data_IF_720674055976
#
_entry.id   IF_720674055976
#
_cell.length_a   1.000
_cell.length_b   1.000
_cell.length_c   1.000
_cell.angle_alpha   90.00
_cell.angle_beta   90.00
_cell.angle_gamma   90.00
#
_symmetry.space_group_name_H-M   'P 1'
#
loop_
_entity.id
_entity.type
_entity.pdbx_description
1 polymer ?
#
# COMPACT_ATOMS: atom_id res chain seq x y z
N UNK A 1 16.32 4.80 90.84
CA UNK A 1 15.75 5.63 89.94
C UNK A 1 15.18 4.91 89.33
N UNK A 2 13.82 5.24 88.74
CA UNK A 2 12.95 4.53 87.79
C UNK A 2 12.92 5.67 86.00
N UNK A 3 13.26 4.98 85.47
CA UNK A 3 13.28 6.32 84.07
C UNK A 3 11.97 5.90 83.38
N UNK A 4 11.24 7.09 83.47
CA UNK A 4 9.87 6.86 82.13
C UNK A 4 10.03 8.26 81.47
N UNK A 5 9.05 8.20 80.68
CA UNK A 5 8.59 9.58 79.71
C UNK A 5 7.58 9.68 80.27
N UNK A 6 7.71 11.29 80.45
CA UNK A 6 6.03 12.18 80.63
C UNK A 6 5.80 12.78 79.29
N UNK A 7 4.68 13.39 79.12
CA UNK A 7 4.24 13.77 77.72
C UNK A 7 4.66 15.08 77.66
N UNK A 8 5.02 15.70 77.00
CA UNK A 8 5.72 17.35 76.47
C UNK A 8 4.92 18.14 75.52
N UNK A 9 4.93 19.29 75.27
CA UNK A 9 4.47 20.06 74.48
C UNK A 9 4.84 20.24 73.20
N UNK A 10 6.44 20.19 72.93
CA UNK A 10 7.24 20.06 71.85
C UNK A 10 8.11 18.83 71.89
N UNK A 11 8.94 18.51 70.35
CA UNK A 11 10.16 17.54 70.79
C UNK A 11 11.33 18.43 71.01
N UNK A 12 11.99 18.08 72.16
CA UNK A 12 13.40 18.47 72.13
C UNK A 12 14.08 17.84 71.25
N UNK A 13 14.72 16.86 70.52
CA UNK A 13 15.04 15.77 69.62
C UNK A 13 15.07 15.65 68.28
N UNK A 14 16.03 15.62 67.33
CA UNK A 14 15.41 15.41 65.84
C UNK A 14 14.87 13.86 65.86
N UNK A 15 13.86 13.84 65.09
CA UNK A 15 12.99 12.90 64.37
C UNK A 15 13.43 11.81 63.47
N UNK A 16 13.66 10.83 63.59
CA UNK A 16 14.56 9.82 63.30
C UNK A 16 13.92 8.20 62.95
N UNK A 17 12.43 8.45 64.15
CA UNK A 17 11.84 6.80 64.15
C UNK A 17 10.35 7.44 63.92
N UNK A 18 9.89 6.29 62.96
CA UNK A 18 8.59 5.76 62.66
C UNK A 18 7.92 4.91 63.20
N UNK A 19 7.01 4.59 63.81
CA UNK A 19 5.73 3.45 64.58
C UNK A 19 5.03 3.12 63.43
N UNK A 20 5.07 1.80 63.03
CA UNK A 20 3.71 1.63 62.23
C UNK A 20 3.22 0.32 63.38
N UNK A 21 1.68 0.83 63.53
CA UNK A 21 1.36 -0.57 63.82
C UNK A 21 0.36 -1.27 63.17
N UNK A 22 0.97 -2.63 63.92
CA UNK A 22 0.34 -3.78 63.35
C UNK A 22 1.19 -5.11 63.39
N UNK A 23 0.28 -6.72 63.74
CA UNK A 23 0.80 -7.78 64.13
C UNK A 23 1.12 -8.48 62.75
N UNK A 24 1.12 -8.05 61.86
CA UNK A 24 1.83 -8.81 60.71
C UNK A 24 2.83 -8.19 59.46
N UNK A 25 3.89 -8.80 59.33
CA UNK A 25 5.00 -7.79 58.16
C UNK A 25 4.11 -7.68 57.29
N UNK A 26 3.49 -8.27 56.55
CA UNK A 26 2.45 -7.72 54.94
C UNK A 26 2.14 -6.51 55.15
N UNK A 27 1.34 -6.11 56.51
CA UNK A 27 1.01 -5.17 56.90
C UNK A 27 1.73 -3.55 56.94
N UNK A 28 2.96 -4.29 57.37
CA UNK A 28 4.25 -3.05 57.38
C UNK A 28 4.40 -2.61 56.07
N UNK A 29 4.74 -3.85 55.35
CA UNK A 29 5.05 -3.41 53.74
C UNK A 29 4.04 -3.02 52.91
N UNK A 30 3.03 -2.75 53.07
CA UNK A 30 2.05 -2.09 52.57
C UNK A 30 1.96 -0.56 52.68
N UNK A 31 2.12 -0.30 54.18
CA UNK A 31 2.25 1.04 54.84
C UNK A 31 3.27 1.54 54.30
N UNK A 32 4.49 0.70 54.43
CA UNK A 32 5.70 1.31 53.86
C UNK A 32 5.30 2.00 52.19
N UNK A 33 5.14 1.04 51.65
CA UNK A 33 4.79 1.46 50.35
C UNK A 33 3.65 2.40 49.81
N UNK A 34 2.57 2.58 50.64
CA UNK A 34 1.51 3.16 50.96
C UNK A 34 2.35 5.34 51.42
N UNK A 35 3.25 5.16 52.13
CA UNK A 35 4.41 6.38 52.48
C UNK A 35 5.34 6.26 51.40
N UNK A 36 5.63 6.06 50.38
CA UNK A 36 6.09 5.87 49.27
C UNK A 36 7.74 5.88 50.24
N UNK A 37 8.20 4.70 51.14
CA UNK A 37 9.52 4.96 51.23
C UNK A 37 10.60 3.90 50.88
N UNK A 38 11.63 4.66 51.05
CA UNK A 38 12.75 3.58 50.28
C UNK A 38 13.22 2.94 50.74
N UNK A 39 13.30 1.94 50.92
CA UNK A 39 14.17 0.80 51.60
C UNK A 39 15.41 0.63 51.88
N UNK A 40 16.36 1.64 51.11
CA UNK A 40 17.67 1.84 51.74
C UNK A 40 17.96 2.95 52.73
N UNK A 41 16.58 4.24 53.15
CA UNK A 41 17.46 4.79 54.20
C UNK A 41 16.88 4.80 55.69
N UNK A 42 16.37 3.26 55.43
CA UNK A 42 16.27 3.36 57.12
C UNK A 42 15.93 1.43 57.37
N UNK A 43 16.43 0.92 58.65
CA UNK A 43 16.64 0.14 59.59
C UNK A 43 15.46 -0.27 60.07
N UNK A 44 14.37 -1.43 59.85
CA UNK A 44 13.56 -1.90 60.69
C UNK A 44 13.88 -2.77 62.15
N UNK A 45 13.38 -2.53 62.74
CA UNK A 45 12.99 -3.66 64.41
C UNK A 45 11.51 -3.72 64.56
N UNK A 46 11.60 -4.97 64.92
CA UNK A 46 10.24 -5.55 65.59
C UNK A 46 10.03 -5.04 66.88
N UNK A 47 8.82 -4.35 67.32
CA UNK A 47 7.96 -4.45 68.46
C UNK A 47 7.65 -5.17 69.06
N UNK A 48 7.87 -5.80 70.23
CA UNK A 48 6.64 -6.81 71.03
C UNK A 48 6.03 -6.38 71.76
N UNK A 49 4.88 -6.96 72.02
CA UNK A 49 3.61 -6.62 72.70
C UNK A 49 3.56 -7.11 73.99
N UNK A 50 2.86 -6.36 74.71
CA UNK A 50 2.82 -6.10 76.20
C UNK A 50 2.41 -8.35 76.44
N UNK A 51 2.00 -8.64 75.23
CA UNK A 51 1.45 -9.83 75.64
C UNK A 51 2.15 -11.00 75.12
N UNK A 52 2.96 -12.23 75.47
CA UNK A 52 4.05 -12.96 75.23
C UNK A 52 3.40 -13.50 74.02
N UNK A 53 4.54 -13.85 72.92
CA UNK A 53 4.39 -13.93 71.57
C UNK A 53 3.61 -13.25 70.36
N UNK A 54 3.49 -11.86 70.58
CA UNK A 54 2.56 -11.28 70.11
C UNK A 54 3.58 -9.77 69.79
N UNK A 55 3.35 -9.61 68.53
CA UNK A 55 3.88 -7.89 68.23
C UNK A 55 3.11 -6.95 68.04
N UNK A 56 4.11 -5.97 68.54
CA UNK A 56 2.62 -4.42 68.83
C UNK A 56 2.93 -3.88 67.22
N UNK A 57 3.82 -3.42 66.33
CA UNK A 57 4.06 -3.27 65.69
C UNK A 57 5.80 -3.25 64.78
N UNK A 58 6.31 -2.30 64.33
CA UNK A 58 7.74 -2.23 64.02
C UNK A 58 8.21 -0.67 63.77
N UNK A 59 9.22 -0.57 64.31
CA UNK A 59 10.03 0.86 63.84
C UNK A 59 10.61 1.00 63.13
N UNK A 60 10.44 2.10 62.31
CA UNK A 60 11.89 2.17 61.10
C UNK A 60 12.60 3.13 61.96
N UNK A 61 13.77 3.39 61.55
CA UNK A 61 14.95 4.35 61.82
C UNK A 61 15.19 4.21 60.77
N UNK A 62 15.50 6.05 60.76
CA UNK A 62 16.17 6.99 59.50
C UNK A 62 17.14 7.13 59.97
N UNK A 63 18.26 7.73 58.44
CA UNK A 63 19.62 7.61 58.49
C UNK A 63 19.13 9.24 58.65
N UNK A 64 18.28 9.90 58.27
CA UNK A 64 18.07 11.37 57.73
C UNK A 64 16.49 11.78 58.68
N UNK A 65 16.58 13.22 58.99
CA UNK A 65 15.55 13.87 59.78
C UNK A 65 13.97 13.88 59.12
N UNK A 66 12.62 13.48 59.77
CA UNK A 66 11.84 12.81 58.92
C UNK A 66 11.19 13.95 59.49
N UNK A 67 9.91 14.87 58.92
CA UNK A 67 9.15 15.67 58.66
C UNK A 67 7.95 15.20 58.70
N UNK A 68 6.73 15.77 59.80
CA UNK A 68 5.45 15.08 60.15
C UNK A 68 4.58 15.35 58.25
N UNK A 69 5.14 15.13 57.80
CA UNK A 69 4.54 15.25 56.62
C UNK A 69 4.53 13.88 56.17
N UNK A 70 5.52 13.46 56.13
CA UNK A 70 5.91 12.00 55.81
C UNK A 70 5.24 10.53 56.95
N UNK A 71 4.98 11.45 57.98
CA UNK A 71 4.49 9.90 59.01
C UNK A 71 3.00 9.48 58.54
N UNK A 72 2.46 10.30 57.66
CA UNK A 72 0.78 9.96 57.56
C UNK A 72 0.47 9.73 58.57
N UNK A 73 -0.80 8.64 59.15
CA UNK A 73 -0.92 8.05 60.35
C UNK A 73 0.14 7.96 61.37
N UNK A 74 1.14 7.38 61.02
CA UNK A 74 2.03 6.63 61.68
C UNK A 74 2.68 7.71 62.92
N UNK A 75 2.85 7.25 64.38
CA UNK A 75 3.54 7.93 65.29
C UNK A 75 5.02 8.32 65.33
N UNK A 76 5.53 9.64 65.33
CA UNK A 76 7.10 9.60 64.96
C UNK A 76 7.55 9.62 66.32
N UNK A 77 9.16 9.35 66.69
CA UNK A 77 10.12 9.15 67.39
C UNK A 77 11.58 9.93 67.65
N UNK A 78 11.64 10.66 68.76
CA UNK A 78 12.57 11.50 68.99
C UNK A 78 13.60 10.31 68.90
N UNK A 79 15.24 10.62 68.56
CA UNK A 79 16.48 10.14 69.13
C UNK A 79 17.07 11.09 70.29
N UNK A 80 17.09 11.00 71.50
CA UNK A 80 17.87 11.47 72.20
C UNK A 80 19.24 11.33 71.88
N UNK A 81 19.42 9.64 72.13
CA UNK A 81 21.09 9.31 71.64
C UNK A 81 20.67 7.96 70.82
N UNK A 82 22.03 8.28 69.75
CA UNK A 82 22.05 6.88 69.51
C UNK A 82 21.78 5.75 69.44
N UNK A 83 21.87 5.35 70.79
CA UNK A 83 21.05 4.07 71.51
C UNK A 83 20.20 4.11 71.90
N UNK A 84 19.04 5.83 71.95
CA UNK A 84 18.09 5.87 72.92
C UNK A 84 16.62 6.88 71.90
N UNK A 85 15.66 5.93 71.71
CA UNK A 85 14.56 6.70 70.99
C UNK A 85 13.49 6.66 71.88
N UNK A 86 12.53 7.68 71.92
CA UNK A 86 11.49 7.79 73.04
C UNK A 86 10.41 8.59 72.10
N UNK A 87 9.14 8.46 72.52
CA UNK A 87 7.88 8.78 71.76
C UNK A 87 8.22 10.40 71.33
N UNK A 88 7.39 11.04 70.04
CA UNK A 88 7.20 12.26 69.74
C UNK A 88 6.44 13.08 70.91
N UNK A 89 6.58 14.03 71.27
CA UNK A 89 6.14 14.55 72.22
C UNK A 89 6.33 14.52 73.85
N UNK A 90 7.54 13.69 73.71
CA UNK A 90 7.93 13.09 75.40
C UNK A 90 9.06 13.64 75.35
N UNK A 91 8.99 13.68 77.16
CA UNK A 91 10.63 13.87 77.51
C UNK A 91 10.97 12.95 78.55
N UNK A 92 12.31 12.50 78.72
CA UNK A 92 12.71 11.48 79.68
C UNK A 92 12.40 12.38 81.18
N UNK A 93 11.98 11.21 82.08
CA UNK A 93 12.37 11.93 83.65
C UNK A 93 12.64 11.25 84.57
N UNK A 94 13.66 11.12 85.32
CA UNK A 94 14.29 12.58 85.58
C UNK A 94 14.64 12.77 84.41
N UNK A 95 15.73 14.31 84.37
CA UNK A 95 16.42 14.23 83.23
C UNK A 95 17.65 14.40 83.59
N UNK A 96 18.11 13.53 82.14
CA UNK A 96 19.34 12.71 82.36
C UNK A 96 20.27 13.49 81.34
N UNK A 97 21.57 13.84 81.64
CA UNK A 97 22.41 14.25 80.85
C UNK A 97 23.50 13.73 79.75
N UNK A 98 23.63 14.28 79.03
CA UNK A 98 24.08 12.91 77.73
C UNK A 98 25.09 11.91 78.06
N UNK A 99 26.02 12.64 78.81
CA UNK A 99 27.06 11.41 79.43
C UNK A 99 26.28 10.28 80.47
N UNK A 100 24.99 10.66 80.91
CA UNK A 100 24.53 9.50 81.94
C UNK A 100 23.91 8.56 80.55
N UNK A 101 23.23 9.39 80.04
CA UNK A 101 22.52 8.83 78.82
C UNK A 101 23.81 7.58 78.20
N UNK A 102 24.41 7.82 77.51
CA UNK A 102 25.41 7.33 77.14
C UNK A 102 26.07 6.29 77.96
N UNK A 103 26.73 6.28 79.05
CA UNK A 103 26.47 5.16 80.27
C UNK A 103 25.42 4.47 80.31
N UNK A 104 24.67 4.40 80.48
CA UNK A 104 23.25 3.99 80.85
C UNK A 104 23.11 3.04 79.61
N UNK A 105 22.47 3.32 78.15
CA UNK A 105 22.90 2.62 77.17
C UNK A 105 23.69 2.61 76.46
N UNK A 106 24.89 1.51 77.23
CA UNK A 106 26.09 1.35 76.27
C UNK A 106 26.14 0.53 75.36
N UNK A 107 25.49 -0.29 75.42
CA UNK A 107 25.17 -1.58 75.02
C UNK A 107 23.71 -1.51 74.24
N UNK A 108 23.52 -2.08 72.99
CA UNK A 108 21.99 -2.08 72.51
C UNK A 108 21.24 -1.04 72.00
N UNK A 109 20.24 -0.63 70.92
CA UNK A 109 19.71 0.46 71.18
C UNK A 109 18.02 -0.02 71.92
N UNK A 110 17.96 1.38 72.25
CA UNK A 110 16.49 0.94 72.84
C UNK A 110 15.36 2.26 72.73
N UNK A 111 14.09 1.49 72.54
CA UNK A 111 12.97 2.30 71.96
C UNK A 111 12.20 2.54 73.70
N UNK A 112 11.26 3.81 74.16
CA UNK A 112 10.67 4.51 74.98
C UNK A 112 9.04 4.77 74.62
N UNK A 113 7.96 3.92 74.66
CA UNK A 113 6.83 4.33 74.22
C UNK A 113 5.87 4.06 75.38
N UNK A 114 4.56 4.96 75.15
CA UNK A 114 3.58 4.71 76.49
C UNK A 114 2.85 3.76 76.76
N UNK A 115 2.79 3.43 75.15
CA UNK A 115 2.12 1.62 74.89
C UNK A 115 2.80 0.88 75.80
N UNK A 116 4.21 0.20 75.24
CA UNK A 116 4.70 -1.07 75.18
C UNK A 116 6.31 -0.62 76.55
N UNK A 117 6.13 0.36 77.05
CA UNK A 117 7.25 0.59 77.47
C UNK A 117 8.43 0.71 77.12
N UNK A 118 9.78 0.49 77.28
CA UNK A 118 10.76 0.04 77.09
C UNK A 118 11.34 -1.40 76.91
N UNK A 119 11.58 -1.26 75.37
CA UNK A 119 11.71 -2.25 74.52
C UNK A 119 13.89 -2.21 73.82
N UNK A 120 14.61 -2.95 74.17
CA UNK A 120 15.43 -3.31 73.75
C UNK A 120 15.58 -3.82 71.92
N UNK A 121 16.45 -2.95 71.21
CA UNK A 121 16.22 -3.49 69.39
C UNK A 121 17.15 -4.30 69.43
N UNK A 122 17.10 -5.46 69.24
CA UNK A 122 18.16 -6.89 69.63
C UNK A 122 18.47 -7.00 67.95
N UNK A 123 17.54 -7.49 67.16
CA UNK A 123 17.74 -7.48 65.78
C UNK A 123 16.56 -7.05 65.21
N UNK A 124 17.31 -6.31 63.48
CA UNK A 124 16.65 -5.73 62.74
C UNK A 124 15.96 -6.78 61.26
N UNK A 125 14.91 -6.23 61.04
CA UNK A 125 14.18 -7.10 60.27
C UNK A 125 15.10 -7.19 58.72
N UNK A 126 15.18 -8.97 58.35
CA UNK A 126 15.61 -8.84 57.10
C UNK A 126 14.68 -9.54 56.16
N UNK A 127 14.16 -8.27 55.29
CA UNK A 127 13.30 -8.89 54.65
C UNK A 127 13.68 -10.05 53.49
N UNK A 128 14.89 -10.53 53.10
CA UNK A 128 14.96 -11.26 52.28
C UNK A 128 15.18 -12.82 53.08
N UNK A 129 14.85 -12.81 54.07
CA UNK A 129 14.19 -14.09 54.86
C UNK A 129 12.97 -14.32 54.65
N UNK A 130 12.02 -13.13 54.73
CA UNK A 130 10.50 -13.00 54.92
C UNK A 130 9.98 -13.23 53.04
N UNK A 131 10.54 -12.65 52.24
CA UNK A 131 9.89 -12.36 50.92
C UNK A 131 10.30 -13.92 50.39
N UNK A 132 8.81 -14.53 49.81
CA UNK A 132 8.54 -15.61 48.94
C UNK A 132 8.58 -15.23 47.42
N UNK A 133 9.02 -15.80 46.69
CA UNK A 133 8.76 -15.66 45.25
C UNK A 133 7.40 -15.88 44.53
N UNK A 134 6.28 -15.00 44.38
CA UNK A 134 5.17 -15.18 43.52
C UNK A 134 4.96 -16.34 42.47
N UNK A 135 4.09 -17.99 42.87
CA UNK A 135 4.12 -18.86 42.25
C UNK A 135 3.36 -18.55 40.76
N UNK A 136 4.03 -18.48 39.83
CA UNK A 136 3.37 -18.00 38.48
C UNK A 136 2.86 -19.03 38.19
N UNK A 137 1.25 -18.90 37.99
CA UNK A 137 0.28 -19.87 37.40
C UNK A 137 0.42 -19.51 36.16
N UNK A 138 -0.12 -20.60 34.95
CA UNK A 138 -0.02 -20.41 33.68
C UNK A 138 -1.54 -20.67 33.48
N UNK A 139 -2.38 -19.75 33.68
CA UNK A 139 -4.03 -19.76 33.19
C UNK A 139 -3.50 -20.10 31.44
N UNK A 140 -4.69 -21.11 30.77
CA UNK A 140 -5.31 -20.99 29.90
C UNK A 140 -6.39 -20.05 29.52
N UNK A 141 -6.11 -18.79 28.98
CA UNK A 141 -6.57 -17.45 28.68
C UNK A 141 -7.81 -18.20 27.36
N UNK A 142 -8.62 -18.62 27.56
CA UNK A 142 -9.84 -18.85 26.06
C UNK A 142 -10.50 -17.46 25.77
N UNK A 143 -10.09 -16.72 24.61
CA UNK A 143 -10.61 -15.67 23.85
C UNK A 143 -12.08 -16.43 23.70
N UNK A 144 -13.18 -15.29 23.71
CA UNK A 144 -14.32 -15.60 23.58
C UNK A 144 -14.21 -15.74 21.86
N UNK A 145 -15.30 -16.21 21.32
CA UNK A 145 -15.39 -16.40 19.98
C UNK A 145 -16.06 -15.04 19.37
N UNK A 146 -15.39 -14.47 18.72
CA UNK A 146 -15.86 -13.26 17.57
C UNK A 146 -17.17 -13.04 17.32
N UNK A 147 -18.20 -12.19 18.32
CA UNK A 147 -19.72 -12.62 17.46
C UNK A 147 -19.65 -12.15 16.43
N UNK A 148 -20.80 -12.83 15.66
CA UNK A 148 -21.18 -12.19 14.45
C UNK A 148 -21.49 -10.60 14.39
N UNK A 149 -20.82 -9.87 13.68
CA UNK A 149 -20.87 -8.09 13.44
C UNK A 149 -21.88 -8.04 12.49
N UNK A 150 -23.12 -7.43 12.90
CA UNK A 150 -24.41 -7.39 12.24
C UNK A 150 -23.74 -5.77 12.11
N UNK A 151 -23.52 -4.96 10.79
CA UNK A 151 -23.14 -3.73 10.20
C UNK A 151 -24.29 -2.92 10.62
N UNK A 152 -24.62 -2.15 11.26
CA UNK A 152 -25.30 -0.86 11.43
C UNK A 152 -25.31 0.28 11.21
N UNK A 153 -24.37 0.76 10.36
CA UNK A 153 -23.89 1.33 9.21
C UNK A 153 -23.14 1.13 7.97
N UNK A 154 -23.10 1.68 6.74
CA UNK A 154 -22.69 1.50 5.96
C UNK A 154 -22.03 2.84 6.07
N UNK A 155 -20.00 2.74 6.24
CA UNK A 155 -19.19 3.43 5.99
C UNK A 155 -18.56 4.06 4.84
N UNK A 156 -18.45 3.26 3.60
CA UNK A 156 -18.04 3.28 2.57
C UNK A 156 -18.57 2.73 0.88
N UNK A 157 -19.09 3.14 0.17
CA UNK A 157 -18.78 2.64 -0.67
C UNK A 157 -18.03 2.58 -1.99
N UNK A 158 -17.46 1.30 -2.36
CA UNK A 158 -16.54 1.18 -2.91
C UNK A 158 -16.87 0.28 -4.47
N UNK A 159 -16.22 0.51 -5.56
CA UNK A 159 -15.62 -0.61 -6.62
C UNK A 159 -15.06 -1.19 -6.32
N UNK A 160 -14.74 -2.21 -6.18
CA UNK A 160 -13.58 -3.58 -6.77
C UNK A 160 -13.07 -3.47 -8.19
N UNK A 161 -11.57 -3.04 -8.31
CA UNK A 161 -11.34 -2.94 -9.64
C UNK A 161 -11.10 -4.43 -10.36
N UNK A 162 -11.63 -4.93 -11.54
CA UNK A 162 -11.70 -5.97 -12.09
C UNK A 162 -10.35 -5.74 -12.78
N UNK A 163 -8.96 -6.84 -12.48
CA UNK A 163 -7.80 -7.34 -13.12
C UNK A 163 -7.05 -6.47 -14.67
N UNK A 164 -6.20 -5.72 -14.90
CA UNK A 164 -6.61 -4.83 -16.07
C UNK A 164 -6.69 -6.02 -17.18
N UNK A 165 -5.76 -7.09 -17.40
CA UNK A 165 -6.05 -8.36 -18.14
C UNK A 165 -7.59 -8.50 -18.80
N UNK A 166 -7.93 -8.47 -17.76
CA UNK A 166 -10.07 -9.15 -17.72
C UNK A 166 -10.40 -7.26 -18.42
N UNK A 167 -10.40 -6.44 -17.73
CA UNK A 167 -10.83 -5.59 -18.21
C UNK A 167 -10.69 -4.94 -20.11
N UNK A 168 -9.75 -5.44 -20.52
CA UNK A 168 -9.28 -5.70 -22.19
C UNK A 168 -10.26 -6.57 -22.96
N UNK A 169 -10.29 -7.54 -21.84
CA UNK A 169 -10.98 -8.96 -22.70
C UNK A 169 -12.63 -8.31 -22.38
N UNK A 170 -12.82 -7.71 -21.75
CA UNK A 170 -14.30 -7.19 -21.64
C UNK A 170 -14.41 -6.42 -22.40
N UNK A 171 -13.51 -5.29 -22.39
CA UNK A 171 -14.00 -4.43 -23.42
C UNK A 171 -13.71 -5.09 -24.96
N UNK A 172 -13.42 -5.86 -25.36
CA UNK A 172 -13.10 -6.84 -26.85
C UNK A 172 -14.08 -7.62 -26.89
N UNK A 173 -14.99 -7.80 -25.77
CA UNK A 173 -16.09 -8.87 -25.86
C UNK A 173 -17.69 -7.74 -25.90
N UNK A 174 -17.45 -6.86 -25.48
CA UNK A 174 -18.59 -5.96 -25.07
C UNK A 174 -18.63 -5.07 -26.08
N UNK A 175 -17.90 -4.75 -27.22
CA UNK A 175 -17.50 -4.00 -28.48
C UNK A 175 -18.10 -4.87 -29.22
N UNK A 176 -17.76 -5.88 -29.10
CA UNK A 176 -17.91 -6.80 -30.42
C UNK A 176 -19.30 -8.13 -29.94
N UNK A 177 -20.41 -8.09 -30.64
CA UNK A 177 -21.36 -9.12 -30.27
C UNK A 177 -20.01 -10.59 -30.58
N UNK A 178 -21.13 -11.48 -29.35
CA UNK A 178 -20.48 -12.71 -29.65
C UNK A 178 -20.42 -13.54 -31.18
N UNK A 179 -19.71 -14.09 -31.27
CA UNK A 179 -19.79 -14.51 -32.50
C UNK A 179 -21.32 -15.54 -32.19
N UNK A 180 -21.73 -15.39 -33.00
CA UNK A 180 -22.63 -16.79 -34.12
C UNK A 180 -21.74 -17.44 -33.88
N UNK A 181 -21.80 -18.19 -33.75
CA UNK A 181 -21.07 -19.60 -34.38
C UNK A 181 -21.39 -19.76 -35.88
N UNK A 182 -20.36 -19.19 -36.78
CA UNK A 182 -20.43 -19.44 -38.43
C UNK A 182 -20.76 -21.42 -38.55
N UNK A 183 -21.76 -21.83 -38.23
CA UNK A 183 -21.63 -23.46 -39.06
C UNK A 183 -21.06 -23.15 -40.38
N UNK A 184 -19.93 -24.11 -39.54
CA UNK A 184 -18.71 -24.45 -40.51
C UNK A 184 -19.44 -25.59 -41.84
N UNK A 185 -19.86 -24.67 -42.56
CA UNK A 185 -20.07 -25.17 -44.65
C UNK A 185 -17.90 -24.76 -44.80
N UNK A 186 -17.39 -26.34 -44.79
CA UNK A 186 -16.12 -26.16 -45.47
C UNK A 186 -15.66 -25.39 -46.61
N UNK A 187 -14.90 -24.56 -46.92
CA UNK A 187 -14.50 -23.80 -48.08
C UNK A 187 -14.30 -24.20 -49.34
N UNK A 188 -15.02 -23.97 -50.55
CA UNK A 188 -15.11 -24.70 -52.09
C UNK A 188 -13.50 -24.65 -52.37
N UNK A 189 -13.64 -25.85 -53.12
CA UNK A 189 -12.00 -27.10 -53.00
C UNK A 189 -11.03 -25.99 -53.97
N UNK A 190 -11.84 -25.59 -54.40
CA UNK A 190 -10.73 -24.62 -55.80
C UNK A 190 -9.89 -23.32 -55.46
N UNK A 191 -9.51 -22.80 -54.54
CA UNK A 191 -9.29 -22.41 -53.98
C UNK A 191 -7.50 -22.63 -52.97
N UNK A 192 -7.63 -23.29 -52.59
CA UNK A 192 -6.77 -25.13 -51.93
C UNK A 192 -5.46 -25.12 -53.03
N UNK A 193 -6.00 -25.45 -54.35
CA UNK A 193 -5.36 -26.18 -54.82
C UNK A 193 -4.22 -24.87 -55.86
N UNK A 194 -5.37 -23.75 -56.07
CA UNK A 194 -3.76 -22.60 -56.59
C UNK A 194 -3.19 -22.18 -55.95
N UNK A 195 -3.73 -22.07 -53.88
CA UNK A 195 -2.34 -21.77 -53.49
C UNK A 195 -1.30 -22.54 -53.11
N UNK A 196 -1.56 -23.90 -53.46
CA UNK A 196 -0.55 -25.15 -53.46
C UNK A 196 0.41 -24.50 -54.94
N UNK A 197 0.17 -24.06 -56.01
CA UNK A 197 0.65 -24.56 -57.26
C UNK A 197 1.47 -22.72 -57.26
N UNK A 198 1.59 -22.11 -56.65
CA UNK A 198 1.60 -20.41 -56.56
C UNK A 198 2.69 -20.75 -55.42
N UNK A 199 3.12 -21.48 -54.27
CA UNK A 199 4.21 -21.89 -53.42
C UNK A 199 5.41 -22.80 -54.10
N UNK A 200 4.69 -23.92 -55.38
CA UNK A 200 5.80 -24.47 -55.53
C UNK A 200 6.30 -24.02 -56.74
N UNK A 201 5.88 -22.53 -57.59
CA UNK A 201 6.62 -21.19 -58.44
C UNK A 201 7.54 -20.70 -57.80
N UNK A 202 7.30 -20.15 -56.56
CA UNK A 202 8.10 -19.16 -56.04
C UNK A 202 9.15 -19.74 -55.06
N UNK A 203 9.23 -21.12 -54.40
CA UNK A 203 10.02 -21.35 -53.43
C UNK A 203 12.00 -21.32 -54.00
N UNK A 204 12.49 -20.22 -53.77
CA UNK A 204 13.66 -19.61 -53.94
C UNK A 204 14.46 -20.87 -52.83
N UNK A 205 15.44 -21.48 -52.98
CA UNK A 205 16.79 -22.13 -52.07
C UNK A 205 17.76 -21.19 -51.94
N UNK A 206 18.23 -20.69 -50.70
CA UNK A 206 19.48 -20.16 -50.65
C UNK A 206 20.51 -21.19 -50.40
N UNK A 207 21.38 -20.93 -50.51
CA UNK A 207 22.89 -21.13 -49.97
C UNK A 207 24.08 -20.11 -50.30
N UNK A 208 24.99 -19.41 -49.43
CA UNK A 208 25.77 -18.17 -49.83
C UNK A 208 27.50 -19.17 -49.63
N UNK A 209 28.56 -18.27 -49.90
CA UNK A 209 28.62 -16.86 -50.07
C UNK A 209 29.84 -16.32 -50.62
N UNK A 210 30.03 -15.08 -50.79
CA UNK A 210 31.42 -14.98 -51.16
C UNK A 210 31.48 -13.47 -52.05
N UNK A 211 31.64 -12.27 -51.88
CA UNK A 211 32.67 -11.38 -52.21
C UNK A 211 32.16 -10.11 -53.46
N UNK A 212 31.37 -9.07 -53.21
CA UNK A 212 31.92 -7.80 -54.41
C UNK A 212 31.05 -6.98 -55.45
N UNK A 213 30.14 -6.01 -55.30
CA UNK A 213 29.81 -4.82 -55.93
C UNK A 213 30.96 -4.29 -56.84
N UNK A 214 30.95 -4.45 -57.69
CA UNK A 214 29.83 -3.41 -58.39
C UNK A 214 29.20 -4.05 -60.03
N UNK A 215 27.96 -3.15 -60.19
CA UNK A 215 27.93 -2.44 -61.13
C UNK A 215 27.52 -3.69 -62.53
N UNK A 216 26.10 -3.96 -62.66
CA UNK A 216 25.06 -3.86 -63.68
C UNK A 216 25.71 -4.16 -65.17
N UNK A 217 25.47 -5.61 -65.42
CA UNK A 217 25.06 -6.04 -66.87
C UNK A 217 23.61 -6.54 -66.59
N UNK A 218 22.72 -6.03 -67.31
CA UNK A 218 21.63 -6.98 -67.96
C UNK A 218 22.05 -7.99 -68.77
N UNK A 219 22.66 -9.07 -68.09
CA UNK A 219 22.99 -10.58 -69.48
C UNK A 219 22.69 -11.66 -68.83
N UNK A 220 21.92 -12.68 -69.35
CA UNK A 220 21.95 -14.41 -69.07
C UNK A 220 20.65 -14.80 -68.96
N UNK A 221 19.84 -14.32 -67.37
CA UNK A 221 18.57 -14.66 -66.95
C UNK A 221 17.54 -14.32 -67.70
N UNK A 222 17.13 -13.20 -68.31
CA UNK A 222 16.59 -12.56 -69.29
C UNK A 222 16.34 -13.45 -70.30
N UNK A 223 17.35 -12.96 -71.44
CA UNK A 223 17.73 -14.02 -72.52
C UNK A 223 17.30 -15.39 -72.61
N UNK A 224 17.51 -16.32 -71.77
CA UNK A 224 17.06 -17.70 -71.35
C UNK A 224 15.69 -17.73 -71.56
N UNK A 225 15.39 -16.88 -70.17
CA UNK A 225 13.82 -16.96 -70.36
C UNK A 225 12.77 -16.66 -71.65
N UNK A 226 13.04 -14.90 -71.84
CA UNK A 226 12.97 -14.60 -73.29
C UNK A 226 13.08 -16.02 -74.26
N UNK A 227 14.05 -16.60 -74.91
CA UNK A 227 14.13 -17.45 -75.48
C UNK A 227 13.83 -18.84 -75.00
N UNK A 228 13.53 -19.20 -73.83
CA UNK A 228 12.47 -20.06 -73.61
C UNK A 228 10.96 -19.91 -73.84
N UNK A 229 10.60 -18.90 -73.43
CA UNK A 229 9.06 -18.38 -73.72
C UNK A 229 9.00 -18.70 -75.54
N UNK A 230 9.45 -17.64 -76.02
CA UNK A 230 9.39 -17.43 -77.59
C UNK A 230 9.72 -19.04 -78.38
N UNK A 231 10.41 -20.13 -77.84
CA UNK A 231 10.18 -21.08 -78.70
C UNK A 231 9.06 -22.13 -77.77
N UNK A 232 8.76 -22.25 -77.02
CA UNK A 232 7.31 -22.63 -76.53
C UNK A 232 5.87 -21.99 -76.80
N UNK A 233 5.88 -20.81 -76.72
CA UNK A 233 4.26 -20.00 -77.60
C UNK A 233 4.98 -18.80 -78.19
N UNK A 234 4.99 -19.43 -79.64
CA UNK A 234 5.61 -18.22 -80.81
C UNK A 234 4.33 -17.16 -81.27
N UNK A 235 3.14 -17.10 -80.18
CA UNK A 235 2.19 -15.80 -80.47
C UNK A 235 1.80 -14.90 -79.78
N UNK A 236 2.33 -14.84 -78.77
CA UNK A 236 2.33 -13.08 -77.65
C UNK A 236 3.41 -12.78 -77.31
N UNK A 237 3.94 -11.78 -77.86
CA UNK A 237 4.92 -10.58 -77.33
C UNK A 237 4.57 -9.47 -76.52
N UNK A 238 3.16 -9.61 -75.85
CA UNK A 238 2.88 -8.52 -75.61
C UNK A 238 2.26 -8.78 -74.02
N UNK A 239 2.84 -10.28 -73.09
CA UNK A 239 2.67 -10.32 -71.77
C UNK A 239 3.40 -9.72 -71.13
N UNK A 240 4.55 -8.65 -71.25
CA UNK A 240 5.29 -7.62 -70.40
C UNK A 240 4.40 -6.73 -70.17
N UNK A 241 3.61 -6.04 -71.29
CA UNK A 241 3.07 -4.87 -70.95
C UNK A 241 1.27 -5.43 -70.48
N UNK A 242 0.92 -6.54 -70.99
CA UNK A 242 -0.37 -7.54 -69.96
C UNK A 242 0.20 -7.16 -68.34
N UNK A 243 0.92 -7.33 -68.56
CA UNK A 243 1.86 -7.51 -67.09
C UNK A 243 1.95 -6.32 -65.85
N UNK A 244 2.19 -5.74 -66.72
CA UNK A 244 2.10 -3.85 -66.36
C UNK A 244 0.50 -3.20 -66.18
N UNK A 245 -0.61 -3.55 -67.18
CA UNK A 245 -1.78 -3.21 -67.28
C UNK A 245 -2.46 -3.93 -66.11
N UNK A 246 -1.74 -5.23 -66.01
CA UNK A 246 -2.48 -6.22 -64.59
C UNK A 246 -1.96 -5.46 -63.54
N UNK A 247 -1.19 -4.65 -63.19
CA UNK A 247 -0.78 -4.18 -61.95
C UNK A 247 -1.31 -2.50 -61.88
N UNK A 248 -1.61 -2.29 -62.97
CA UNK A 248 -2.42 -0.72 -62.50
C UNK A 248 -4.01 -1.10 -62.76
N UNK A 249 -4.68 -2.33 -63.01
CA UNK A 249 -5.60 -2.78 -63.22
C UNK A 249 -6.54 -3.08 -61.53
N UNK A 250 -5.33 -4.03 -60.92
CA UNK A 250 -5.07 -4.39 -59.49
C UNK A 250 -5.23 -3.25 -58.36
N UNK A 251 -4.08 -1.98 -59.18
CA UNK A 251 -4.26 -0.70 -58.62
C UNK A 251 -5.63 -0.04 -57.97
N UNK A 252 -6.09 -0.30 -59.27
CA UNK A 252 -7.76 0.60 -59.11
C UNK A 252 -8.45 -0.21 -59.08
N UNK A 253 -8.55 -1.29 -59.11
CA UNK A 253 -9.51 -2.31 -57.65
C UNK A 253 -9.36 -1.83 -55.92
N UNK A 254 -8.24 -2.08 -56.19
CA UNK A 254 -7.17 -1.61 -54.83
C UNK A 254 -8.49 -0.31 -54.80
N UNK A 255 -8.54 0.44 -54.71
CA UNK A 255 -9.10 2.11 -55.06
C UNK A 255 -9.85 1.77 -55.21
N UNK A 256 -11.03 0.73 -55.71
CA UNK A 256 -12.46 0.83 -55.81
C UNK A 256 -12.97 0.11 -54.33
N UNK A 257 -12.02 -1.13 -53.94
CA UNK A 257 -12.48 -1.49 -52.51
C UNK A 257 -12.16 -0.76 -51.22
N UNK A 258 -11.35 0.57 -51.18
CA UNK A 258 -10.84 1.13 -50.26
C UNK A 258 -11.88 2.45 -50.34
N UNK A 259 -12.28 2.91 -51.44
CA UNK A 259 -13.49 3.94 -51.52
C UNK A 259 -15.29 2.97 -51.32
N UNK A 260 -15.11 2.03 -51.44
CA UNK A 260 -16.05 1.17 -50.78
C UNK A 260 -16.25 1.00 -49.45
N UNK A 261 -15.17 0.73 -48.86
CA UNK A 261 -14.92 1.08 -47.27
C UNK A 261 -15.13 2.23 -46.66
N UNK A 262 -14.78 3.52 -47.61
CA UNK A 262 -14.86 4.89 -46.93
C UNK A 262 -16.69 4.66 -47.32
N UNK A 263 -16.94 4.84 -48.04
CA UNK A 263 -18.60 4.68 -48.42
C UNK A 263 -18.80 4.19 -47.49
N UNK A 264 -18.72 2.84 -46.93
CA UNK A 264 -19.24 1.88 -45.90
C UNK A 264 -19.00 2.46 -44.34
N UNK A 265 -18.02 3.10 -44.21
CA UNK A 265 -17.43 4.16 -42.60
C UNK A 265 -18.90 5.29 -43.01
N UNK A 266 -18.89 6.08 -44.04
CA UNK A 266 -20.04 6.98 -44.05
C UNK A 266 -21.53 6.86 -43.98
N UNK A 267 -21.80 5.00 -44.29
CA UNK A 267 -23.25 4.81 -44.35
C UNK A 267 -23.55 3.93 -43.14
N UNK A 268 -23.07 3.41 -42.41
CA UNK A 268 -23.01 1.91 -41.71
C UNK A 268 -21.62 2.06 -40.67
N UNK A 269 -20.52 2.68 -39.78
CA UNK A 269 -19.78 2.70 -39.31
C UNK A 269 -19.73 1.53 -38.69
N UNK A 270 -20.47 0.50 -38.28
CA UNK A 270 -20.56 -0.21 -36.95
C UNK A 270 -20.25 -1.52 -37.91
N UNK A 271 -20.79 -1.83 -38.93
CA UNK A 271 -20.44 -3.00 -40.41
C UNK A 271 -19.18 -2.31 -40.97
N UNK A 272 -18.63 -1.31 -41.13
CA UNK A 272 -17.02 -0.72 -41.70
C UNK A 272 -16.67 -1.06 -40.95
N UNK A 273 -16.62 -1.38 -39.33
CA UNK A 273 -15.75 -1.40 -38.39
C UNK A 273 -15.15 -2.47 -38.69
N UNK A 274 -15.93 -3.91 -39.26
CA UNK A 274 -15.60 -5.13 -39.20
C UNK A 274 -14.55 -5.42 -40.40
N UNK A 275 -14.73 -4.46 -41.42
CA UNK A 275 -13.55 -4.36 -42.35
C UNK A 275 -11.72 -3.79 -42.32
N UNK A 276 -12.43 -2.64 -41.18
CA UNK A 276 -11.17 -1.86 -41.53
C UNK A 276 -9.90 -2.61 -41.18
N UNK A 277 -9.00 -1.03 -41.86
CA UNK A 277 -7.16 -1.37 -41.51
C UNK A 277 -6.63 -1.28 -40.94
N UNK A 278 -5.81 -1.48 -39.64
CA UNK A 278 -5.05 -0.87 -38.90
C UNK A 278 -4.05 0.28 -39.71
N UNK A 279 -4.25 1.56 -38.91
CA UNK A 279 -3.43 1.75 -39.92
C UNK A 279 -1.65 2.08 -39.16
N UNK A 280 -0.61 1.57 -40.14
CA UNK A 280 0.48 1.61 -39.03
C UNK A 280 1.60 2.62 -40.02
N UNK A 281 2.55 3.24 -39.10
CA UNK A 281 3.66 4.59 -39.68
C UNK A 281 4.83 3.39 -40.17
N UNK A 282 5.15 2.16 -39.83
CA UNK A 282 6.23 1.26 -39.65
C UNK A 282 6.47 0.80 -40.81
N UNK A 283 6.20 1.13 -42.18
CA UNK A 283 6.10 0.19 -43.40
C UNK A 283 7.33 1.40 -44.43
N UNK A 284 8.06 1.05 -44.47
CA UNK A 284 8.95 1.52 -45.07
C UNK A 284 9.91 0.36 -45.67
N UNK A 285 9.04 -0.33 -46.81
CA UNK A 285 9.66 -1.53 -47.74
C UNK A 285 8.49 -2.31 -47.43
N UNK A 286 7.09 -2.52 -47.09
CA UNK A 286 6.17 -3.58 -48.11
C UNK A 286 5.90 -2.86 -49.50
N UNK A 287 6.33 -4.62 -50.37
CA UNK A 287 5.71 -4.52 -52.08
C UNK A 287 4.23 -4.30 -51.72
N UNK A 288 3.53 -3.39 -52.81
CA UNK A 288 1.96 -3.14 -52.92
C UNK A 288 1.42 -4.76 -53.12
N UNK A 289 0.55 -5.04 -51.88
CA UNK A 289 -0.27 -5.96 -51.86
C UNK A 289 -1.60 -6.05 -52.00
N UNK A 290 -2.36 -6.94 -53.49
CA UNK A 290 -3.40 -6.59 -52.83
C UNK A 290 -4.51 -6.45 -51.33
N UNK A 291 -5.05 -5.01 -52.07
CA UNK A 291 -6.02 -4.81 -50.73
C UNK A 291 -7.37 -6.20 -51.30
N UNK A 292 -7.90 -6.76 -50.02
CA UNK A 292 -9.38 -7.50 -50.30
C UNK A 292 -10.19 -7.01 -49.09
N UNK A 293 -11.58 -6.67 -49.08
CA UNK A 293 -12.61 -6.66 -48.10
C UNK A 293 -12.54 -7.72 -47.79
N UNK A 294 -11.67 -8.55 -47.51
CA UNK A 294 -12.17 -10.00 -46.50
C UNK A 294 -12.14 -9.38 -44.71
N UNK A 295 -13.33 -10.29 -44.18
CA UNK A 295 -13.45 -10.24 -42.57
C UNK A 295 -12.11 -10.15 -41.72
N UNK A 296 -11.09 -9.11 -41.78
CA UNK A 296 -9.96 -9.00 -40.39
C UNK A 296 -10.26 -9.27 -39.52
N UNK A 297 -11.51 -9.16 -38.98
CA UNK A 297 -11.77 -9.08 -37.84
C UNK A 297 -11.09 -10.08 -36.71
N UNK A 298 -10.91 -11.43 -37.38
CA UNK A 298 -10.33 -12.17 -36.16
C UNK A 298 -8.63 -11.96 -35.70
N UNK A 299 -7.65 -10.56 -36.40
CA UNK A 299 -6.50 -10.81 -36.54
C UNK A 299 -6.50 -9.38 -35.02
N UNK A 300 -7.12 -9.47 -34.50
CA UNK A 300 -7.28 -7.91 -33.88
C UNK A 300 -7.24 -8.33 -32.36
N UNK A 301 -6.96 -9.52 -31.65
CA UNK A 301 -6.87 -10.29 -30.31
C UNK A 301 -6.28 -9.56 -29.43
N UNK A 302 -6.11 -8.87 -28.54
CA UNK A 302 -5.02 -8.34 -27.37
C UNK A 302 -3.57 -9.40 -27.03
N UNK A 303 -4.44 -10.61 -26.85
CA UNK A 303 -2.94 -11.40 -26.08
C UNK A 303 -2.39 -12.17 -27.04
N UNK A 304 -2.34 -11.98 -28.36
CA UNK A 304 -1.24 -12.90 -29.06
C UNK A 304 0.28 -12.26 -28.51
N UNK A 305 0.95 -12.34 -28.15
CA UNK A 305 2.40 -12.57 -27.16
C UNK A 305 3.25 -13.36 -28.53
N UNK A 306 3.88 -12.53 -29.09
CA UNK A 306 5.30 -13.07 -29.74
C UNK A 306 5.31 -14.00 -30.54
N UNK A 307 4.12 -14.40 -31.19
CA UNK A 307 5.10 -14.66 -32.73
C UNK A 307 5.38 -13.64 -33.80
N UNK A 308 6.25 -14.09 -35.09
CA UNK A 308 6.52 -13.20 -35.67
C UNK A 308 5.07 -12.65 -36.70
N UNK A 309 4.42 -12.34 -36.43
CA UNK A 309 2.92 -12.02 -36.96
C UNK A 309 4.00 -10.67 -38.21
N UNK A 310 4.01 -11.52 -39.16
CA UNK A 310 4.15 -11.03 -40.73
C UNK A 310 2.85 -10.13 -41.00
N UNK A 311 2.34 -8.92 -40.47
CA UNK A 311 1.47 -8.30 -40.50
C UNK A 311 1.53 -7.99 -42.25
N UNK A 312 0.91 -8.14 -43.35
CA UNK A 312 0.89 -7.38 -44.20
C UNK A 312 0.65 -6.20 -43.84
N UNK A 313 1.56 -5.27 -43.90
CA UNK A 313 1.50 -4.09 -44.24
C UNK A 313 1.33 -3.80 -45.30
N UNK A 314 -0.01 -3.42 -45.84
CA UNK A 314 -0.17 -3.29 -46.91
C UNK A 314 -0.12 -1.57 -47.19
N UNK A 315 0.56 -1.47 -48.18
CA UNK A 315 1.48 -0.39 -48.62
C UNK A 315 -0.05 0.54 -49.27
N UNK A 316 -0.43 1.83 -48.24
CA UNK A 316 -2.23 2.54 -48.23
C UNK A 316 -1.56 3.71 -48.88
N UNK A 317 0.19 4.28 -49.48
CA UNK A 317 0.36 4.87 -49.88
C UNK A 317 -0.46 6.22 -49.78
N UNK A 318 -0.70 7.68 -50.67
CA UNK A 318 -1.88 8.83 -50.73
C UNK A 318 -2.50 8.45 -49.99
N UNK A 319 -3.56 7.62 -49.64
CA UNK A 319 -5.16 7.24 -49.08
C UNK A 319 -4.74 7.13 -47.54
N UNK A 320 -3.64 7.12 -46.91
CA UNK A 320 -3.37 6.87 -45.47
C UNK A 320 -3.76 8.21 -45.13
N UNK A 321 -3.59 9.76 -45.42
CA UNK A 321 -4.20 10.43 -44.54
C UNK A 321 -6.03 10.38 -45.06
N UNK A 322 -6.95 10.35 -46.11
CA UNK A 322 -7.90 10.23 -46.52
C UNK A 322 -8.52 9.14 -45.30
N UNK A 323 -7.97 8.20 -45.16
CA UNK A 323 -8.80 7.24 -43.79
C UNK A 323 -8.22 7.45 -42.80
N UNK A 324 -6.98 8.67 -42.34
CA UNK A 324 -6.66 9.06 -41.13
C UNK A 324 -7.86 9.79 -40.82
N UNK A 325 -8.26 10.32 -41.90
CA UNK A 325 -9.27 11.62 -41.53
C UNK A 325 -10.59 11.26 -41.15
N UNK A 326 -10.92 10.13 -42.39
CA UNK A 326 -11.77 9.15 -42.28
C UNK A 326 -12.49 8.68 -40.72
N UNK A 327 -11.41 7.80 -40.41
CA UNK A 327 -11.26 7.33 -39.30
C UNK A 327 -11.45 8.33 -37.82
N UNK A 328 -11.15 9.11 -38.15
CA UNK A 328 -11.09 9.93 -36.73
C UNK A 328 -13.04 10.89 -36.87
N UNK A 329 -13.08 11.08 -38.09
CA UNK A 329 -14.48 11.47 -37.95
C UNK A 329 -15.77 10.68 -38.34
N UNK A 330 -15.38 9.52 -38.08
CA UNK A 330 -16.23 8.26 -37.59
C UNK A 330 -16.46 8.19 -36.75
N UNK A 331 -15.16 8.27 -35.77
CA UNK A 331 -14.67 8.66 -33.49
C UNK A 331 -15.69 9.33 -33.60
N UNK A 332 -15.45 10.44 -33.99
CA UNK A 332 -16.35 11.78 -33.59
C UNK A 332 -17.85 11.67 -33.84
N UNK A 333 -18.13 11.03 -34.45
CA UNK A 333 -19.79 10.32 -34.71
C UNK A 333 -20.05 9.69 -33.81
N UNK A 334 -18.98 8.66 -33.39
CA UNK A 334 -19.68 7.88 -32.60
C UNK A 334 -19.76 8.55 -31.15
N UNK A 335 -19.08 9.06 -31.09
CA UNK A 335 -18.89 9.94 -29.26
C UNK A 335 -20.14 10.61 -29.53
N UNK A 336 -20.52 11.59 -30.96
CA UNK A 336 -21.87 12.15 -30.50
C UNK A 336 -22.97 11.00 -30.55
N UNK A 337 -22.88 10.08 -31.17
CA UNK A 337 -23.87 9.45 -30.42
C UNK A 337 -23.75 8.41 -29.09
N UNK A 338 -22.76 9.23 -28.27
CA UNK A 338 -22.29 8.05 -27.13
C UNK A 338 -22.38 6.78 -26.82
N UNK A 339 -21.31 6.48 -28.18
CA UNK A 339 -21.12 5.15 -27.93
C UNK A 339 -19.34 5.14 -27.92
N UNK A 340 -19.22 5.82 -26.82
CA UNK A 340 -17.71 5.99 -26.47
C UNK A 340 -16.71 4.73 -26.24
N UNK A 341 -17.37 3.56 -25.88
CA UNK A 341 -16.70 2.05 -26.28
C UNK A 341 -15.79 1.67 -28.03
N UNK A 342 -16.78 1.73 -28.79
CA UNK A 342 -16.43 1.95 -30.01
C UNK A 342 -15.88 3.25 -30.75
N UNK A 343 -15.73 4.33 -30.07
CA UNK A 343 -15.04 5.48 -30.67
C UNK A 343 -13.57 5.17 -30.39
N UNK A 344 -13.28 4.65 -29.05
CA UNK A 344 -12.31 4.34 -28.45
C UNK A 344 -11.35 3.17 -28.98
N UNK A 345 -12.02 2.17 -28.83
CA UNK A 345 -11.83 0.94 -30.42
C UNK A 345 -11.10 1.39 -31.45
N UNK A 346 -11.95 2.48 -31.68
CA UNK A 346 -10.93 3.00 -33.68
C UNK A 346 -9.96 3.81 -33.20
N UNK A 347 -10.03 4.49 -32.33
CA UNK A 347 -8.71 5.08 -31.67
C UNK A 347 -7.57 4.27 -31.18
N UNK A 348 -7.61 3.01 -30.78
CA UNK A 348 -6.70 2.44 -29.93
C UNK A 348 -6.29 1.16 -30.92
N UNK A 349 -7.21 1.05 -31.58
CA UNK A 349 -6.80 -0.42 -33.44
C UNK A 349 -7.05 0.37 -34.11
N UNK A 350 -7.15 1.46 -34.88
CA UNK A 350 -7.11 1.71 -36.33
C UNK A 350 -6.37 2.54 -36.47
N UNK A 351 -6.39 3.47 -35.59
CA UNK A 351 -5.53 4.79 -35.32
C UNK A 351 -4.22 4.73 -34.81
N UNK A 352 -4.40 3.75 -33.89
CA UNK A 352 -2.82 3.81 -32.79
C UNK A 352 -2.60 4.72 -31.55
N UNK A 353 -3.74 6.04 -31.64
CA UNK A 353 -3.93 6.65 -30.56
C UNK A 353 -4.58 6.60 -29.50
N UNK A 354 -3.50 6.14 -28.37
CA UNK A 354 -4.01 5.57 -26.64
C UNK A 354 -4.58 6.63 -25.93
N UNK A 355 -3.76 7.98 -26.15
CA UNK A 355 -4.07 9.31 -25.06
C UNK A 355 -5.62 9.63 -25.98
N UNK A 356 -6.07 9.61 -26.71
CA UNK A 356 -7.53 10.02 -27.78
C UNK A 356 -8.17 8.90 -26.65
N UNK A 357 -8.17 7.60 -26.86
CA UNK A 357 -8.99 6.55 -26.76
C UNK A 357 -9.00 6.38 -25.27
N UNK A 358 -7.85 6.97 -24.60
CA UNK A 358 -8.15 6.87 -22.98
C UNK A 358 -8.95 8.17 -22.66
N UNK A 359 -9.29 8.99 -23.32
CA UNK A 359 -9.85 10.57 -22.80
C UNK A 359 -11.18 10.24 -23.27
N UNK A 360 -11.60 9.41 -24.52
CA UNK A 360 -12.53 8.65 -24.98
C UNK A 360 -13.49 8.38 -23.85
N UNK A 361 -13.01 6.95 -23.26
CA UNK A 361 -13.81 6.60 -22.17
C UNK A 361 -13.40 6.99 -20.86
N UNK A 362 -12.55 8.31 -20.55
CA UNK A 362 -13.16 8.60 -19.44
C UNK A 362 -14.53 9.89 -19.82
N UNK A 363 -14.77 10.57 -21.15
CA UNK A 363 -15.94 11.10 -21.13
C UNK A 363 -17.00 10.04 -21.02
N UNK A 364 -16.74 8.85 -21.43
CA UNK A 364 -18.00 8.01 -21.14
C UNK A 364 -18.48 7.41 -19.84
N UNK A 365 -17.35 7.57 -18.99
CA UNK A 365 -17.67 7.23 -17.78
C UNK A 365 -16.95 5.69 -17.43
N UNK A 366 -16.01 5.45 -18.27
CA UNK A 366 -15.60 4.15 -18.48
C UNK A 366 -14.06 4.44 -17.75
N UNK A 367 -14.16 4.12 -16.22
CA UNK A 367 -12.80 5.02 -15.90
C UNK A 367 -11.67 3.80 -15.33
N UNK A 368 -12.44 2.74 -15.76
CA UNK A 368 -11.72 1.35 -15.19
C UNK A 368 -10.60 0.66 -16.48
N UNK A 369 -11.88 0.90 -17.63
CA UNK A 369 -11.20 0.67 -18.80
C UNK A 369 -9.82 1.85 -18.87
N UNK A 370 -10.12 3.38 -19.14
CA UNK A 370 -9.48 4.65 -19.28
C UNK A 370 -8.29 4.47 -18.73
N UNK A 371 -7.88 4.09 -17.41
CA UNK A 371 -7.07 4.04 -16.34
C UNK A 371 -6.33 2.72 -16.77
N UNK A 372 -6.95 1.71 -17.78
CA UNK A 372 -5.94 -0.03 -18.08
C UNK A 372 -5.41 0.63 -19.13
N UNK A 373 -5.48 1.57 -20.11
CA UNK A 373 -4.95 2.05 -21.41
C UNK A 373 -4.25 2.94 -20.88
N UNK A 374 -4.15 4.25 -19.84
CA UNK A 374 -3.12 4.82 -19.43
C UNK A 374 -1.79 4.20 -18.80
N UNK A 375 -2.17 2.76 -18.31
CA UNK A 375 -1.40 2.17 -17.14
C UNK A 375 -0.17 0.99 -18.35
N UNK A 376 -1.06 0.99 -19.42
CA UNK A 376 -0.52 -0.48 -20.23
C UNK A 376 0.03 -0.27 -21.49
N UNK A 377 -0.32 1.23 -22.23
CA UNK A 377 -0.37 1.32 -23.11
C UNK A 377 0.51 2.59 -23.21
N UNK A 378 0.59 4.07 -22.26
CA UNK A 378 1.46 4.95 -22.48
C UNK A 378 2.41 5.48 -20.90
N UNK A 379 2.12 4.49 -20.24
CA UNK A 379 2.64 4.18 -19.00
C UNK A 379 2.67 5.09 -18.22
N UNK A 380 1.61 6.27 -17.93
CA UNK A 380 1.16 7.34 -17.31
C UNK A 380 0.51 6.79 -16.24
N UNK A 381 0.84 6.61 -14.98
CA UNK A 381 0.95 6.25 -13.65
C UNK A 381 -0.23 7.58 -13.41
N UNK A 382 -0.10 9.02 -13.55
CA UNK A 382 -0.82 10.02 -13.07
C UNK A 382 -2.19 9.61 -13.20
N UNK A 383 -2.29 9.73 -15.07
CA UNK A 383 -3.44 9.87 -15.48
C UNK A 383 -4.49 8.83 -15.06
N UNK A 384 -3.71 7.81 -14.76
CA UNK A 384 -4.48 6.36 -14.23
C UNK A 384 -4.82 6.27 -12.76
N UNK A 385 -4.48 6.65 -12.34
CA UNK A 385 -4.29 6.94 -10.62
C UNK A 385 -5.69 7.93 -10.42
N UNK A 386 -5.53 9.45 -11.42
CA UNK A 386 -6.75 9.91 -11.24
C UNK A 386 -8.01 9.49 -12.19
N UNK A 387 -7.77 8.84 -13.43
CA UNK A 387 -9.42 7.99 -13.51
C UNK A 387 -9.86 6.90 -12.29
N UNK A 388 -8.84 5.94 -11.64
CA UNK A 388 -9.27 5.21 -10.70
C UNK A 388 -10.03 6.22 -9.34
N UNK A 389 -9.67 7.41 -9.27
CA UNK A 389 -10.00 8.06 -8.27
C UNK A 389 -11.75 8.72 -8.58
N UNK A 390 -11.89 8.82 -9.63
CA UNK A 390 -13.12 9.43 -10.60
C UNK A 390 -13.68 8.25 -10.68
N UNK A 391 -13.92 6.86 -11.11
CA UNK A 391 -13.86 5.75 -10.74
C UNK A 391 -14.57 4.90 -9.19
N UNK A 392 -13.99 5.99 -8.53
CA UNK A 392 -14.18 5.27 -7.15
C UNK A 392 -13.76 3.92 -6.61
N UNK A 393 -12.50 3.85 -7.03
CA UNK A 393 -12.12 2.34 -7.71
C UNK A 393 -10.83 3.01 -6.05
N UNK A 394 -10.96 3.31 -4.97
CA UNK A 394 -10.17 4.09 -4.13
C UNK A 394 -8.48 3.27 -3.84
N UNK A 395 -8.58 2.26 -3.79
CA UNK A 395 -7.48 1.16 -3.36
C UNK A 395 -6.88 0.98 -4.19
N UNK A 396 -6.87 1.10 -5.45
CA UNK A 396 -6.31 1.37 -7.01
C UNK A 396 -5.41 2.16 -6.99
N UNK A 397 -6.01 3.38 -7.33
CA UNK A 397 -5.68 4.80 -6.98
C UNK A 397 -4.42 4.88 -5.96
N UNK A 398 -5.05 4.68 -4.48
CA UNK A 398 -4.10 4.68 -3.36
C UNK A 398 -2.63 3.76 -3.71
N UNK A 399 -2.54 2.73 -4.35
CA UNK A 399 -1.39 2.07 -4.68
C UNK A 399 -0.74 2.84 -5.64
N UNK A 400 -1.34 3.12 -7.07
CA UNK A 400 -0.88 4.27 -7.40
C UNK A 400 0.01 5.51 -7.14
N UNK A 401 -0.64 6.25 -6.10
CA UNK A 401 -0.21 7.29 -5.49
C UNK A 401 1.09 7.16 -4.62
N UNK A 402 0.88 5.79 -3.95
CA UNK A 402 2.09 5.19 -3.16
C UNK A 402 3.71 5.38 -4.05
N UNK A 403 2.73 4.86 -5.18
CA UNK A 403 4.67 4.56 -6.42
C UNK A 403 4.54 5.78 -6.59
N UNK A 404 3.90 6.52 -7.01
CA UNK A 404 4.49 8.01 -7.44
C UNK A 404 4.75 9.09 -5.75
N UNK A 405 4.38 8.79 -4.82
CA UNK A 405 5.09 9.61 -3.49
C UNK A 405 4.03 10.76 -3.75
N UNK A 406 2.93 10.53 -4.09
CA UNK A 406 2.05 11.75 -3.94
C UNK A 406 1.12 11.14 -2.68
N UNK A 407 1.71 11.77 -1.59
CA UNK A 407 1.42 11.52 -0.15
C UNK A 407 0.02 11.68 0.20
N UNK A 408 -0.02 13.36 -0.02
CA UNK A 408 -1.11 14.29 0.21
C UNK A 408 -2.50 13.31 -0.24
N UNK A 409 -2.36 13.12 -1.39
CA UNK A 409 -3.83 12.08 -2.47
C UNK A 409 -4.02 11.08 -1.58
N UNK A 410 -3.04 10.32 -1.52
CA UNK A 410 -3.05 8.80 -0.27
C UNK A 410 -3.47 8.75 0.83
N UNK A 411 -3.35 9.98 1.60
CA UNK A 411 -3.88 10.44 3.16
C UNK A 411 -5.62 10.83 2.97
N UNK A 412 -6.02 11.52 1.66
CA UNK A 412 -7.16 11.85 1.38
C UNK A 412 -8.20 11.26 1.08
N UNK A 413 -7.53 10.05 0.32
CA UNK A 413 -8.23 8.59 -0.14
C UNK A 413 -8.88 7.49 1.29
N UNK A 414 -7.49 7.64 1.75
CA UNK A 414 -7.57 7.08 3.23
C UNK A 414 -8.70 7.39 3.91
N UNK A 415 -8.52 8.98 4.02
CA UNK A 415 -9.83 9.23 4.78
C UNK A 415 -11.10 9.19 4.59
N UNK A 416 -11.26 9.32 2.83
CA UNK A 416 -12.77 9.28 2.21
C UNK A 416 -13.68 7.62 2.26
N UNK A 417 -12.67 6.52 2.88
CA UNK A 417 -12.72 5.45 3.26
C UNK A 417 -13.36 4.99 4.24
N UNK A 418 -12.91 6.26 5.37
CA UNK A 418 -12.98 5.82 6.82
C UNK A 418 -11.25 5.19 7.56
N UNK A 419 -10.69 5.26 6.80
CA UNK A 419 -9.59 4.83 7.13
C UNK A 419 -8.81 5.37 7.57
N UNK A 420 -8.93 6.44 8.69
CA UNK A 420 -8.39 7.44 9.16
C UNK A 420 -7.04 6.96 9.93
N UNK A 421 -6.63 5.91 10.74
CA UNK A 421 -5.72 5.86 11.43
C UNK A 421 -4.33 5.87 9.96
N UNK A 422 -4.67 4.96 8.78
CA UNK A 422 -3.72 4.81 7.74
C UNK A 422 -3.47 6.02 7.01
N UNK A 423 -4.32 7.28 7.46
CA UNK A 423 -4.62 8.26 6.63
C UNK A 423 -3.98 9.20 7.35
N UNK A 424 -3.51 9.01 8.41
CA UNK A 424 -2.93 10.34 9.79
C UNK A 424 -1.13 9.77 9.33
N UNK A 425 -1.25 9.01 9.07
CA UNK A 425 0.41 8.52 8.81
C UNK A 425 0.96 8.76 7.33
N UNK A 426 0.37 8.81 6.52
CA UNK A 426 0.35 9.56 5.29
C UNK A 426 0.99 11.23 5.13
N UNK A 427 -0.31 11.72 6.47
CA UNK A 427 -0.40 13.08 6.46
C UNK A 427 0.85 13.96 7.59
N UNK A 428 1.26 12.52 8.13
CA UNK A 428 2.57 12.98 8.65
C UNK A 428 3.83 13.03 7.91
N UNK A 429 3.89 12.26 6.89
CA UNK A 429 4.73 12.22 5.83
C UNK A 429 5.14 13.46 5.05
N UNK A 430 3.59 13.81 4.33
CA UNK A 430 3.35 15.29 4.24
C UNK A 430 3.80 16.84 4.71
N UNK A 431 3.27 16.02 5.86
CA UNK A 431 3.35 17.06 6.94
C UNK A 431 5.52 17.40 7.15
N UNK A 432 5.95 16.09 7.15
CA UNK A 432 6.84 16.42 7.34
C UNK A 432 8.32 16.71 6.35
N UNK A 433 7.61 16.52 5.10
CA UNK A 433 8.06 17.20 3.98
C UNK A 433 7.98 18.88 3.87
N UNK A 434 6.87 19.34 3.92
CA UNK A 434 6.50 20.97 3.97
C UNK A 434 7.93 21.23 5.28
N UNK A 435 7.47 20.94 6.46
CA UNK A 435 8.62 21.04 7.13
C UNK A 435 9.85 21.30 6.56
N UNK A 436 10.47 19.77 5.83
CA UNK A 436 11.38 19.71 4.91
C UNK A 436 12.15 21.34 4.13
N UNK A 437 10.64 21.58 3.73
CA UNK A 437 10.49 22.66 2.32
C UNK A 437 11.20 24.08 3.18
N UNK A 438 10.42 24.28 4.42
CA UNK A 438 10.30 25.08 5.64
C UNK A 438 8.66 25.87 4.90
N UNK A 439 8.32 25.48 4.80
CA UNK A 439 6.65 25.42 4.51
C UNK A 439 5.48 25.05 5.89
N UNK A 440 5.70 26.37 6.73
CA UNK A 440 5.50 26.13 7.92
C UNK A 440 4.05 26.00 8.03
N UNK A 441 3.50 27.42 7.39
CA UNK A 441 2.35 27.47 7.52
C UNK A 441 0.69 26.22 6.91
N UNK A 442 1.41 25.57 5.69
CA UNK A 442 1.60 24.52 5.01
C UNK A 442 1.33 23.41 5.70
N UNK A 443 2.19 23.26 6.98
CA UNK A 443 2.58 22.17 8.01
C UNK A 443 1.53 22.55 8.90
N UNK A 444 0.82 23.62 9.31
CA UNK A 444 0.37 23.93 10.21
C UNK A 444 -1.54 23.70 10.17
N UNK A 445 -1.88 23.80 8.51
CA UNK A 445 -3.38 24.05 7.74
C UNK A 445 -3.19 22.84 7.83
N UNK A 446 -2.27 21.41 6.79
CA UNK A 446 -2.16 19.64 6.99
C UNK A 446 -2.77 19.37 8.31
N UNK A 447 -1.94 19.58 9.51
CA UNK A 447 -2.60 19.25 11.06
C UNK A 447 -3.57 19.66 11.08
N UNK A 448 -4.75 21.31 10.76
CA UNK A 448 -5.47 21.64 11.49
C UNK A 448 -6.80 21.04 10.92
N UNK A 449 -6.50 20.77 9.40
CA UNK A 449 -7.74 20.48 8.45
C UNK A 449 -7.91 19.28 8.62
N UNK A 450 -6.67 18.19 7.97
CA UNK A 450 -6.66 16.64 7.71
C UNK A 450 -6.05 15.98 8.65
N UNK A 451 -5.63 16.32 9.81
CA UNK A 451 -5.23 15.31 10.89
C UNK A 451 -6.37 15.15 12.08
N UNK A 452 -7.22 16.75 12.07
CA UNK A 452 -8.05 16.84 12.70
C UNK A 452 -7.82 16.76 14.66
N UNK A 453 -6.15 16.93 14.69
CA UNK A 453 -5.87 17.73 16.13
C UNK A 453 -6.27 18.59 16.54
N UNK A 454 -6.91 18.57 17.45
CA UNK A 454 -7.78 19.97 18.54
C UNK A 454 -7.33 19.73 20.05
#
# INVERSE_FOLDING_TARGET
MELFIKPYHKNSYPLRGLLIKGNSVAQWVVEMQTLQLQPRTFEIYPIPANVANTIWGCLLIFLEDITTQNAGRHQLCQEVSHNLLIAERSVLYPQLTAKEIQKMFSSGRHIMHPEFGMVELSEPVDFRNLLSKPKIRSYYITRPEVPAFVPRSVNSFRLQAVPPEEVLKNLEENVFPKREKIEDKPLNIFERIKLTFYKSVFKKNNEQPGKGVPKTEKKKFLKQVESFLTRFFPRKANLVNDLQDDFEDLEKRNQDELQKLLNLLRTNPEEALKYAIPLDDGSRGAEAGRLTLTKRWSQFLWNQTSAKSTGGAVNIGDHFMSLHVQYNQTAEELIKQKQYQKAAFVYMKLLKNFSKAAEVLEMGGYYQEAATVYLKHLDNKQKAAECYEKGNMAMEAIALYKDLNVFEKVGDLYAGIHKREEANIYYEQVVSEYKGKQQYLKASLAYKNKMLDT
#
